data_IF_857478401519
#
_entry.id   IF_857478401519
#
_cell.length_a   1.000
_cell.length_b   1.000
_cell.length_c   1.000
_cell.angle_alpha   90.00
_cell.angle_beta   90.00
_cell.angle_gamma   90.00
#
_symmetry.space_group_name_H-M   'P 1'
#
loop_
_entity.id
_entity.type
_entity.pdbx_description
1 polymer ?
#
# COMPACT_ATOMS: atom_id res chain seq x y z
N UNK A 1 63.99 31.54 32.00
CA UNK A 1 62.63 31.38 31.47
C UNK A 1 62.61 30.34 30.23
N UNK A 2 61.91 28.83 30.63
CA UNK A 2 62.24 27.98 29.83
C UNK A 2 60.54 27.83 29.72
N UNK A 3 60.25 28.67 28.37
CA UNK A 3 59.10 28.30 27.44
C UNK A 3 58.63 26.85 27.70
N UNK A 4 57.41 26.32 27.72
CA UNK A 4 56.79 25.43 27.94
C UNK A 4 55.74 25.40 26.95
N UNK A 5 56.45 24.57 25.49
CA UNK A 5 55.60 24.56 24.42
C UNK A 5 54.49 23.41 24.53
N UNK A 6 53.49 23.92 24.73
CA UNK A 6 52.05 22.60 24.79
C UNK A 6 52.45 22.22 23.20
N UNK A 7 52.27 20.80 23.54
CA UNK A 7 52.25 19.82 22.03
C UNK A 7 51.11 20.09 21.22
N UNK A 8 51.73 20.43 19.69
CA UNK A 8 50.82 20.72 18.69
C UNK A 8 49.66 19.48 18.87
N UNK A 9 48.35 19.63 19.22
CA UNK A 9 47.44 18.88 19.08
C UNK A 9 47.05 18.87 17.39
N UNK A 10 47.14 17.19 16.86
CA UNK A 10 47.18 17.01 15.84
C UNK A 10 45.68 16.84 15.48
N UNK A 11 44.88 17.91 14.66
CA UNK A 11 43.62 17.92 14.59
C UNK A 11 43.33 17.12 13.06
N UNK A 12 44.11 16.00 12.62
CA UNK A 12 44.09 15.71 11.09
C UNK A 12 43.25 14.71 11.20
N UNK A 13 43.27 13.61 12.57
CA UNK A 13 43.03 12.34 13.12
C UNK A 13 42.18 12.39 12.93
N UNK A 14 40.48 12.79 13.12
CA UNK A 14 39.30 12.64 13.15
C UNK A 14 38.31 12.82 11.94
N UNK A 15 38.91 13.35 10.78
CA UNK A 15 38.10 13.70 9.63
C UNK A 15 37.53 12.47 8.67
N UNK A 16 38.19 11.46 8.88
CA UNK A 16 38.11 9.77 8.14
C UNK A 16 36.73 9.15 8.59
N UNK A 17 35.92 9.70 9.25
CA UNK A 17 34.49 8.81 9.70
C UNK A 17 33.44 9.69 9.75
N UNK A 18 33.50 10.66 8.79
CA UNK A 18 32.28 11.27 8.36
C UNK A 18 31.63 10.45 7.19
N UNK A 19 29.93 9.93 7.12
CA UNK A 19 29.51 8.81 6.59
C UNK A 19 29.42 9.73 5.39
N UNK A 20 29.37 9.32 4.06
CA UNK A 20 29.73 10.02 2.79
C UNK A 20 27.86 10.10 2.62
N UNK A 21 27.41 11.33 2.91
CA UNK A 21 26.06 11.46 1.77
C UNK A 21 26.08 11.84 0.82
N UNK A 22 24.92 11.72 0.22
CA UNK A 22 24.66 11.80 -1.45
C UNK A 22 23.44 12.33 -1.21
N UNK A 23 22.54 13.04 -2.76
CA UNK A 23 21.40 13.86 -2.60
C UNK A 23 20.56 12.43 -2.85
N UNK A 24 19.17 12.38 -2.20
CA UNK A 24 18.76 11.65 -2.39
C UNK A 24 17.92 11.29 -4.10
N UNK A 25 18.13 10.16 -4.54
CA UNK A 25 17.49 9.67 -5.71
C UNK A 25 16.24 10.04 -5.38
N UNK A 26 15.23 10.49 -6.23
CA UNK A 26 13.86 10.40 -6.14
C UNK A 26 13.05 9.27 -6.40
N UNK A 27 13.75 8.03 -6.88
CA UNK A 27 12.92 7.14 -6.97
C UNK A 27 13.42 6.24 -5.85
N UNK A 28 14.09 6.34 -4.68
CA UNK A 28 14.18 5.39 -3.65
C UNK A 28 13.40 6.32 -2.46
N UNK A 29 12.34 5.49 -1.79
CA UNK A 29 10.98 6.11 -0.62
C UNK A 29 12.20 6.64 0.38
N UNK A 30 11.51 7.46 0.75
CA UNK A 30 12.16 7.47 2.04
C UNK A 30 12.06 6.74 3.43
N UNK A 31 12.98 6.73 4.44
CA UNK A 31 13.54 5.43 5.11
C UNK A 31 13.12 3.99 4.72
N UNK A 32 14.28 4.18 3.10
CA UNK A 32 14.59 3.11 2.47
C UNK A 32 16.11 2.58 2.29
N UNK A 33 16.78 1.67 2.59
CA UNK A 33 17.75 1.37 1.70
C UNK A 33 17.87 1.13 0.02
N UNK A 34 19.16 1.81 0.00
CA UNK A 34 19.03 2.19 -1.54
C UNK A 34 21.19 1.46 -1.85
N UNK A 35 20.90 1.24 -3.11
CA UNK A 35 22.47 0.68 -3.22
C UNK A 35 23.05 1.37 -4.73
N UNK A 36 24.33 2.15 -4.13
CA UNK A 36 24.85 3.17 -4.91
C UNK A 36 26.64 2.85 -4.72
N UNK A 37 27.03 2.40 -6.16
CA UNK A 37 28.13 1.78 -6.41
C UNK A 37 28.78 0.86 -5.39
N UNK A 38 27.97 -0.07 -5.22
CA UNK A 38 28.09 -1.10 -4.40
C UNK A 38 28.23 -1.11 -2.97
N UNK A 39 27.66 -0.15 -2.41
CA UNK A 39 27.60 0.26 -1.31
C UNK A 39 26.14 0.78 -0.51
N UNK A 40 26.19 0.72 0.53
CA UNK A 40 25.15 0.43 0.93
C UNK A 40 24.43 1.66 1.74
N UNK A 41 23.18 2.61 1.22
CA UNK A 41 23.11 3.67 1.45
C UNK A 41 21.36 3.76 1.99
N UNK A 42 20.92 4.51 3.41
CA UNK A 42 19.76 4.81 3.80
C UNK A 42 19.22 5.95 3.67
N UNK A 43 18.35 6.56 3.24
CA UNK A 43 17.18 7.27 2.51
C UNK A 43 16.73 8.36 4.01
N UNK A 44 16.89 9.31 4.00
CA UNK A 44 16.35 10.24 5.17
C UNK A 44 16.21 11.57 4.44
N UNK A 45 14.92 12.14 4.33
CA UNK A 45 14.61 12.99 3.66
C UNK A 45 15.26 13.09 2.09
N UNK A 46 16.24 14.42 2.00
CA UNK A 46 16.64 15.21 0.62
C UNK A 46 18.11 14.16 0.73
N UNK A 47 18.28 12.97 1.73
CA UNK A 47 19.90 12.58 1.37
C UNK A 47 19.77 11.13 2.07
N UNK A 48 20.69 10.59 0.90
CA UNK A 48 20.90 9.39 1.53
C UNK A 48 22.44 9.36 2.12
N UNK A 49 22.12 8.74 3.27
CA UNK A 49 23.33 8.44 3.46
C UNK A 49 24.14 7.29 3.68
N UNK A 50 25.50 6.92 3.71
CA UNK A 50 26.12 5.53 3.58
C UNK A 50 25.78 4.68 4.70
N UNK A 51 25.75 3.59 4.88
CA UNK A 51 25.45 3.10 5.91
C UNK A 51 26.79 2.32 6.12
N UNK A 52 27.55 2.39 7.05
CA UNK A 52 28.90 1.55 7.56
C UNK A 52 28.27 -0.01 8.49
N UNK A 53 28.46 -1.48 7.63
CA UNK A 53 27.93 -2.03 8.42
C UNK A 53 28.85 -3.33 8.00
N UNK A 54 28.94 -4.63 8.84
CA UNK A 54 29.74 -5.81 8.19
C UNK A 54 29.39 -6.06 6.95
N UNK A 55 30.51 -6.71 6.14
CA UNK A 55 29.83 -7.10 4.66
C UNK A 55 29.15 -8.19 4.37
N UNK A 56 28.86 -9.56 5.83
CA UNK A 56 28.06 -10.53 5.57
C UNK A 56 26.43 -9.88 5.73
N UNK A 57 26.72 -8.37 6.69
CA UNK A 57 24.74 -7.86 6.48
C UNK A 57 24.98 -6.95 5.44
N UNK A 58 26.01 -6.00 4.54
CA UNK A 58 25.53 -5.22 3.94
C UNK A 58 25.19 -6.23 2.72
N UNK A 59 25.68 -7.67 2.17
CA UNK A 59 25.37 -8.45 1.36
C UNK A 59 23.75 -8.52 1.19
N UNK A 60 23.40 -9.19 2.72
CA UNK A 60 21.96 -9.77 3.12
C UNK A 60 21.06 -8.25 3.04
N UNK A 61 21.56 -7.23 2.98
CA UNK A 61 20.99 -5.90 2.79
C UNK A 61 20.25 -5.76 1.16
N UNK A 62 21.49 -5.57 0.47
CA UNK A 62 21.90 -5.79 -1.12
C UNK A 62 20.74 -6.69 -1.55
N UNK A 63 20.37 -7.96 -1.38
CA UNK A 63 19.74 -9.47 -1.54
C UNK A 63 18.51 -8.60 -1.81
N UNK A 64 18.10 -8.37 -0.66
CA UNK A 64 16.49 -7.83 0.15
C UNK A 64 16.05 -6.41 -0.79
N UNK A 65 16.96 -5.47 -0.99
CA UNK A 65 16.91 -4.96 -1.62
C UNK A 65 16.34 -4.60 -3.49
N UNK A 66 16.95 -5.88 -3.47
CA UNK A 66 16.99 -6.56 -4.99
C UNK A 66 15.91 -7.46 -5.22
N UNK A 67 15.30 -7.87 -4.46
CA UNK A 67 14.05 -8.62 -4.16
C UNK A 67 13.10 -7.25 -4.25
N UNK A 68 13.37 -6.47 -3.00
CA UNK A 68 12.22 -5.01 -3.13
C UNK A 68 11.83 -4.59 -4.11
N UNK A 69 12.74 -4.66 -5.22
CA UNK A 69 12.78 -3.47 -6.13
C UNK A 69 12.11 -3.97 -7.13
N UNK A 70 12.28 -5.48 -7.38
CA UNK A 70 11.92 -6.35 -8.30
C UNK A 70 10.42 -6.64 -8.31
N UNK A 71 9.62 -6.67 -6.99
CA UNK A 71 8.25 -6.62 -6.64
C UNK A 71 7.98 -5.23 -6.76
N UNK A 72 8.41 -3.91 -6.72
CA UNK A 72 8.11 -2.73 -6.84
C UNK A 72 7.76 -2.71 -8.31
N UNK A 73 8.62 -3.20 -9.07
CA UNK A 73 8.78 -3.44 -10.89
C UNK A 73 7.04 -4.26 -10.88
N UNK A 74 7.33 -5.29 -10.40
CA UNK A 74 5.87 -6.09 -10.43
C UNK A 74 4.70 -5.37 -10.36
N UNK A 75 4.75 -4.74 -9.02
CA UNK A 75 3.16 -4.31 -8.51
C UNK A 75 3.37 -3.07 -9.93
N UNK A 76 4.23 -2.31 -9.92
CA UNK A 76 3.81 -0.79 -11.23
C UNK A 76 3.43 -1.60 -12.52
N UNK A 77 4.01 -2.66 -13.28
CA UNK A 77 3.56 -3.18 -14.43
C UNK A 77 2.11 -3.65 -14.23
N UNK A 78 1.56 -4.37 -13.24
CA UNK A 78 0.25 -5.04 -12.68
C UNK A 78 -0.83 -3.80 -13.00
N UNK A 79 -0.48 -2.57 -12.67
CA UNK A 79 -1.45 -1.31 -12.36
C UNK A 79 -1.14 -0.75 -13.63
N UNK A 80 -0.64 -1.18 -14.65
CA UNK A 80 -0.39 -0.14 -16.44
C UNK A 80 -0.87 -1.27 -17.24
N UNK A 81 -2.01 -0.94 -17.71
CA UNK A 81 -3.31 -1.29 -18.84
C UNK A 81 -2.20 -1.88 -19.76
N UNK A 82 -1.53 -1.17 -20.37
CA UNK A 82 -0.53 -1.74 -21.87
C UNK A 82 -0.10 -2.70 -21.78
N UNK A 83 0.74 -3.15 -20.30
CA UNK A 83 1.24 -4.32 -19.71
C UNK A 83 0.62 -5.46 -20.51
N UNK A 84 1.30 -6.49 -20.77
CA UNK A 84 0.47 -7.90 -21.01
C UNK A 84 0.80 -9.04 -20.11
N UNK A 85 0.26 -9.80 -19.99
CA UNK A 85 0.46 -10.77 -19.24
C UNK A 85 1.48 -11.94 -19.39
N UNK A 86 2.00 -11.66 -20.64
CA UNK A 86 3.43 -12.15 -20.84
C UNK A 86 4.44 -11.91 -19.96
N UNK A 87 4.48 -10.43 -20.52
CA UNK A 87 5.20 -9.27 -19.80
C UNK A 87 5.38 -9.98 -17.82
N UNK A 88 4.41 -9.76 -17.46
CA UNK A 88 3.94 -10.05 -15.92
C UNK A 88 4.58 -11.24 -15.56
N UNK A 89 4.33 -12.32 -16.49
CA UNK A 89 5.26 -13.87 -16.15
C UNK A 89 6.72 -13.42 -16.48
N UNK A 90 7.24 -13.04 -17.38
CA UNK A 90 8.57 -12.95 -17.59
C UNK A 90 9.09 -12.40 -16.17
N UNK A 91 8.22 -11.05 -15.42
CA UNK A 91 8.94 -10.48 -14.44
C UNK A 91 8.48 -11.20 -13.51
N UNK A 92 7.79 -12.39 -12.83
CA UNK A 92 7.41 -13.32 -12.31
C UNK A 92 8.62 -14.05 -11.91
N UNK A 93 9.12 -14.61 -13.33
CA UNK A 93 10.44 -15.26 -12.99
C UNK A 93 11.43 -14.91 -12.55
N UNK A 94 11.84 -13.20 -13.16
CA UNK A 94 12.51 -12.47 -12.65
C UNK A 94 12.57 -12.88 -11.11
N UNK A 95 11.63 -12.48 -10.45
CA UNK A 95 11.23 -12.30 -8.98
C UNK A 95 11.43 -13.79 -8.47
N UNK A 96 11.04 -14.94 -9.05
CA UNK A 96 11.28 -16.34 -8.62
C UNK A 96 12.65 -16.38 -8.64
N UNK A 97 13.82 -15.91 -9.52
CA UNK A 97 15.03 -16.42 -9.88
C UNK A 97 15.48 -15.87 -8.07
N UNK A 98 15.50 -14.05 -8.41
CA UNK A 98 16.08 -13.47 -7.27
C UNK A 98 15.98 -13.90 -6.03
N UNK A 99 14.76 -14.07 -5.58
CA UNK A 99 13.81 -14.62 -4.76
C UNK A 99 14.59 -15.97 -4.02
N UNK A 100 14.73 -17.35 -4.93
CA UNK A 100 15.34 -18.53 -4.91
C UNK A 100 16.75 -18.54 -4.52
N UNK A 101 17.78 -17.81 -5.05
CA UNK A 101 19.04 -17.17 -4.95
C UNK A 101 19.63 -16.54 -3.66
N UNK A 102 18.57 -15.73 -3.03
CA UNK A 102 18.57 -15.52 -1.75
C UNK A 102 18.25 -16.03 -0.87
N UNK A 103 17.03 -17.05 -0.39
CA UNK A 103 16.79 -17.88 0.52
C UNK A 103 17.92 -18.85 0.44
N UNK A 104 18.08 -19.48 -0.74
CA UNK A 104 19.13 -20.35 -0.62
C UNK A 104 20.42 -19.93 -0.09
N UNK A 105 20.74 -18.85 0.11
CA UNK A 105 22.06 -18.44 0.79
C UNK A 105 21.53 -17.99 2.45
N UNK A 106 20.65 -16.85 2.47
CA UNK A 106 20.60 -16.17 3.63
C UNK A 106 18.83 -16.77 4.75
N UNK A 107 18.52 -17.94 4.13
CA UNK A 107 16.83 -18.13 4.35
C UNK A 107 15.89 -17.32 4.17
N UNK A 108 14.93 -17.50 4.91
CA UNK A 108 13.41 -16.68 4.56
C UNK A 108 13.68 -15.13 4.94
N UNK A 109 12.91 -14.39 4.47
CA UNK A 109 12.77 -13.03 4.49
C UNK A 109 12.53 -13.05 6.34
N UNK A 110 11.49 -13.58 6.74
CA UNK A 110 11.13 -13.37 7.39
C UNK A 110 12.47 -13.81 9.31
N UNK A 111 13.13 -14.71 9.01
CA UNK A 111 14.30 -15.14 9.45
C UNK A 111 14.73 -14.06 10.74
N UNK A 112 14.78 -14.09 11.70
CA UNK A 112 15.94 -12.87 12.81
C UNK A 112 16.71 -12.49 12.28
N UNK A 113 17.26 -12.80 11.71
CA UNK A 113 18.48 -12.24 11.12
C UNK A 113 18.40 -11.24 10.17
N UNK A 114 17.37 -11.46 9.28
CA UNK A 114 16.91 -10.61 8.02
C UNK A 114 16.22 -10.08 8.57
N UNK A 115 15.36 -9.92 9.69
CA UNK A 115 14.35 -8.95 9.96
C UNK A 115 15.80 -7.92 10.60
N UNK A 116 16.90 -8.25 11.58
CA UNK A 116 17.80 -7.10 12.16
C UNK A 116 18.21 -6.68 10.88
N UNK A 117 18.67 -6.81 10.16
CA UNK A 117 19.41 -6.41 8.98
C UNK A 117 18.35 -5.40 8.12
N UNK A 118 17.25 -5.60 7.81
CA UNK A 118 16.31 -5.15 7.34
C UNK A 118 14.96 -4.21 7.46
N UNK A 119 14.37 -4.24 9.08
CA UNK A 119 13.31 -4.09 9.50
C UNK A 119 13.45 -2.90 9.74
N UNK A 120 14.18 -1.61 9.15
CA UNK A 120 14.21 -0.41 9.17
C UNK A 120 13.92 0.08 7.97
N UNK A 121 14.04 -1.16 6.80
CA UNK A 121 13.24 -0.21 6.05
C UNK A 121 11.72 -0.15 5.65
N UNK A 122 10.91 1.13 5.15
CA UNK A 122 9.90 1.31 4.80
C UNK A 122 8.82 0.02 4.42
N UNK A 123 9.97 -0.60 3.44
CA UNK A 123 9.31 -2.25 2.68
C UNK A 123 9.30 -3.23 3.63
N UNK A 124 9.55 -3.18 4.45
CA UNK A 124 10.16 -4.43 4.80
C UNK A 124 8.75 -5.78 5.20
N UNK A 125 7.67 -4.84 5.68
CA UNK A 125 6.25 -5.57 5.20
C UNK A 125 5.95 -6.21 4.38
N UNK A 126 6.56 -5.36 3.22
CA UNK A 126 5.97 -5.90 2.13
C UNK A 126 6.95 -7.33 1.31
N UNK A 127 8.31 -7.30 2.02
CA UNK A 127 8.71 -7.92 1.78
C UNK A 127 8.49 -9.47 2.24
N UNK A 128 7.87 -9.30 3.82
CA UNK A 128 7.61 -10.03 4.82
C UNK A 128 6.46 -11.29 4.12
N UNK A 129 5.08 -10.11 3.15
CA UNK A 129 4.13 -10.39 3.00
C UNK A 129 4.13 -11.66 1.59
N UNK A 130 5.71 -11.81 0.80
CA UNK A 130 5.96 -13.00 0.10
C UNK A 130 6.26 -14.25 0.36
N UNK A 131 6.13 -14.45 1.51
CA UNK A 131 6.05 -15.46 2.45
C UNK A 131 5.05 -15.95 3.09
N UNK A 132 4.34 -17.16 2.75
CA UNK A 132 3.33 -17.85 3.93
C UNK A 132 4.66 -18.76 4.72
N UNK A 133 4.15 -18.44 6.24
CA UNK A 133 5.28 -19.05 7.12
C UNK A 133 4.38 -20.23 7.78
N UNK A 134 5.00 -21.48 8.09
CA UNK A 134 4.98 -21.56 9.48
C UNK A 134 4.89 -21.60 10.54
N UNK A 135 4.58 -22.20 11.59
CA UNK A 135 4.71 -21.79 13.33
C UNK A 135 6.10 -21.78 13.71
N UNK A 136 6.76 -22.54 12.47
CA UNK A 136 8.17 -23.27 12.88
C UNK A 136 8.71 -21.91 12.21
N UNK A 137 8.43 -21.47 11.68
CA UNK A 137 9.36 -20.43 10.54
C UNK A 137 9.77 -21.00 9.73
N UNK A 138 9.49 -21.91 8.92
CA UNK A 138 9.89 -22.63 7.90
C UNK A 138 8.66 -22.20 6.47
N UNK A 139 9.13 -22.09 5.46
CA UNK A 139 8.26 -21.63 4.27
C UNK A 139 7.14 -22.66 4.24
N UNK A 140 6.14 -22.13 4.27
CA UNK A 140 5.23 -22.97 3.96
C UNK A 140 4.71 -22.77 2.53
N UNK A 141 4.91 -21.88 1.91
CA UNK A 141 4.64 -21.22 0.31
C UNK A 141 4.86 -19.80 0.21
N UNK A 142 4.91 -19.74 -0.77
CA UNK A 142 5.43 -18.50 -2.17
C UNK A 142 3.95 -17.51 -1.52
N UNK A 143 4.01 -16.46 -2.05
CA UNK A 143 2.71 -15.75 -1.89
C UNK A 143 2.01 -15.79 -3.55
N UNK A 144 0.45 -15.36 -4.10
CA UNK A 144 0.20 -15.99 -5.23
C UNK A 144 0.72 -14.95 -6.22
N UNK A 145 1.20 -13.41 -5.90
CA UNK A 145 2.43 -12.73 -6.65
C UNK A 145 3.28 -13.55 -7.63
N UNK A 146 4.10 -14.56 -7.08
CA UNK A 146 5.15 -14.84 -8.20
C UNK A 146 4.63 -16.24 -8.94
N UNK A 147 3.38 -16.74 -9.15
CA UNK A 147 2.62 -17.30 -10.00
C UNK A 147 1.20 -16.58 -10.85
N UNK A 148 0.62 -15.50 -10.08
CA UNK A 148 -0.51 -15.38 -10.75
C UNK A 148 -0.53 -13.09 -10.66
N UNK A 149 -1.69 -12.75 -11.39
CA UNK A 149 -1.66 -11.20 -11.29
C UNK A 149 -2.47 -10.97 -10.10
N UNK A 150 -2.00 -10.35 -9.45
CA UNK A 150 -2.89 -10.26 -8.52
C UNK A 150 -3.19 -8.83 -8.24
N UNK A 151 -3.21 -7.79 -9.25
CA UNK A 151 -3.70 -6.57 -9.06
C UNK A 151 -4.76 -6.53 -10.58
N UNK A 152 -5.83 -6.55 -10.31
CA UNK A 152 -6.83 -6.82 -11.69
C UNK A 152 -6.55 -5.20 -12.50
N UNK A 153 -6.34 -5.20 -13.90
CA UNK A 153 -6.82 -4.20 -14.65
C UNK A 153 -8.21 -3.44 -14.24
N UNK A 154 -8.04 -2.13 -13.85
CA UNK A 154 -9.13 -1.51 -13.77
C UNK A 154 -10.18 -1.41 -15.04
N UNK A 155 -11.11 -2.75 -15.28
CA UNK A 155 -11.71 -2.34 -16.48
C UNK A 155 -12.60 -1.11 -16.23
N UNK A 156 -12.86 -0.25 -17.40
CA UNK A 156 -13.20 0.67 -17.56
C UNK A 156 -14.82 -0.19 -17.95
N UNK A 157 -15.56 0.40 -17.23
CA UNK A 157 -16.93 0.18 -17.70
C UNK A 157 -17.85 1.07 -18.55
N UNK A 158 -18.23 0.91 -20.03
CA UNK A 158 -18.25 1.43 -20.91
C UNK A 158 -19.73 1.70 -21.02
N UNK A 159 -20.45 0.73 -20.66
CA UNK A 159 -21.71 0.86 -20.35
C UNK A 159 -22.33 -0.01 -19.61
N UNK A 160 -23.41 0.36 -18.73
CA UNK A 160 -24.49 -0.05 -17.56
C UNK A 160 -25.72 0.00 -18.50
N UNK A 161 -26.80 -1.42 -17.89
CA UNK A 161 -27.89 -1.61 -18.21
C UNK A 161 -28.86 -0.39 -17.11
N UNK A 162 -28.81 -0.01 -16.36
CA UNK A 162 -29.90 0.84 -15.12
C UNK A 162 -29.03 2.66 -14.95
N UNK A 163 -29.77 3.15 -14.84
CA UNK A 163 -29.57 4.21 -14.36
C UNK A 163 -28.65 4.72 -13.13
N UNK A 164 -29.30 3.47 -11.86
CA UNK A 164 -28.98 3.36 -10.73
C UNK A 164 -26.94 3.06 -10.67
N UNK A 165 -27.11 2.11 -12.06
CA UNK A 165 -25.10 1.70 -11.63
C UNK A 165 -24.66 2.97 -12.41
N UNK A 166 -25.40 3.72 -13.32
CA UNK A 166 -24.64 4.82 -14.26
C UNK A 166 -24.08 6.09 -12.94
N UNK A 167 -24.74 6.37 -12.36
CA UNK A 167 -25.16 6.88 -10.72
C UNK A 167 -23.71 6.71 -9.91
N UNK A 168 -24.27 5.48 -9.55
CA UNK A 168 -22.80 4.71 -8.49
C UNK A 168 -21.65 5.31 -9.49
N UNK A 169 -21.43 4.96 -10.60
CA UNK A 169 -19.89 5.05 -11.32
C UNK A 169 -19.64 6.54 -11.61
N UNK A 170 -20.80 7.01 -12.02
CA UNK A 170 -20.65 8.81 -11.80
C UNK A 170 -19.99 9.44 -10.26
N UNK A 171 -20.08 8.98 -9.37
CA UNK A 171 -20.27 9.41 -7.99
C UNK A 171 -18.50 8.56 -7.88
N UNK A 172 -18.26 7.59 -8.52
CA UNK A 172 -17.12 6.86 -7.96
C UNK A 172 -16.03 8.07 -8.45
N UNK A 173 -16.39 7.97 -10.42
CA UNK A 173 -14.93 8.34 -10.88
C UNK A 173 -15.03 9.55 -10.65
N UNK A 174 -16.14 10.43 -10.73
CA UNK A 174 -16.16 11.65 -10.85
C UNK A 174 -16.39 12.64 -10.15
N UNK A 175 -16.51 11.94 -8.75
CA UNK A 175 -16.98 12.82 -7.57
C UNK A 175 -18.52 13.42 -7.74
N UNK A 176 -19.14 13.58 -8.28
CA UNK A 176 -20.50 14.32 -8.55
C UNK A 176 -21.35 13.50 -9.51
N UNK A 177 -22.53 13.88 -9.81
CA UNK A 177 -23.78 13.31 -10.47
C UNK A 177 -23.50 13.97 -11.92
N UNK A 178 -22.96 13.33 -12.94
CA UNK A 178 -22.30 13.46 -14.39
C UNK A 178 -23.55 13.24 -14.97
N UNK A 179 -24.77 14.02 -15.76
CA UNK A 179 -25.92 13.63 -16.35
C UNK A 179 -25.42 13.06 -17.28
N UNK A 180 -24.38 14.00 -18.52
CA UNK A 180 -23.68 13.40 -19.78
C UNK A 180 -23.25 12.36 -19.71
N UNK A 181 -22.30 11.84 -18.49
CA UNK A 181 -21.38 10.81 -18.29
C UNK A 181 -22.56 9.82 -17.96
N UNK A 182 -23.62 9.86 -16.86
CA UNK A 182 -24.50 8.61 -16.95
C UNK A 182 -25.53 8.81 -18.66
N UNK A 183 -25.84 9.06 -18.96
CA UNK A 183 -26.71 9.40 -20.57
C UNK A 183 -25.83 8.32 -21.56
N UNK A 184 -24.27 8.75 -21.47
CA UNK A 184 -23.33 8.24 -22.23
C UNK A 184 -23.21 6.58 -21.60
N UNK A 185 -23.06 6.15 -20.71
CA UNK A 185 -22.72 4.94 -19.88
C UNK A 185 -24.17 3.92 -19.83
N UNK A 186 -25.76 4.87 -20.15
CA UNK A 186 -27.09 4.05 -20.36
C UNK A 186 -27.29 4.00 -21.59
N UNK A 187 -26.28 4.81 -22.59
CA UNK A 187 -27.38 4.95 -23.96
C UNK A 187 -28.87 5.69 -23.89
N UNK A 188 -28.78 6.35 -23.22
CA UNK A 188 -29.84 6.85 -22.74
C UNK A 188 -29.97 8.49 -23.16
N UNK A 189 -31.00 9.11 -23.44
CA UNK A 189 -30.51 10.71 -23.52
C UNK A 189 -31.14 11.51 -21.88
N UNK A 190 -30.54 11.92 -21.89
CA UNK A 190 -30.44 13.02 -20.37
C UNK A 190 -31.96 13.62 -20.64
N UNK A 191 -32.58 14.00 -20.97
CA UNK A 191 -33.88 14.03 -20.53
C UNK A 191 -34.84 12.97 -20.00
N UNK A 192 -34.43 11.94 -20.32
CA UNK A 192 -35.48 10.89 -19.93
C UNK A 192 -34.51 10.39 -18.25
N UNK A 193 -33.65 10.51 -18.07
CA UNK A 193 -33.18 10.48 -16.74
C UNK A 193 -33.57 11.93 -15.43
N UNK A 194 -33.66 12.36 -16.26
CA UNK A 194 -34.52 13.96 -15.61
C UNK A 194 -35.97 13.63 -15.29
N UNK A 195 -36.42 13.18 -16.07
CA UNK A 195 -38.56 12.50 -16.40
C UNK A 195 -38.19 11.64 -15.20
N UNK A 196 -37.98 10.74 -14.40
CA UNK A 196 -37.96 9.30 -13.77
C UNK A 196 -37.11 9.79 -12.38
N UNK A 197 -36.65 11.37 -12.32
CA UNK A 197 -36.71 11.81 -10.94
C UNK A 197 -37.15 12.44 -10.51
N UNK A 198 -38.23 13.13 -11.41
CA UNK A 198 -39.57 13.88 -11.14
C UNK A 198 -40.72 13.29 -10.77
N UNK A 199 -40.87 11.96 -11.44
CA UNK A 199 -42.11 11.11 -11.23
C UNK A 199 -41.82 10.06 -9.94
N UNK A 200 -40.74 9.99 -9.43
CA UNK A 200 -40.09 9.82 -7.82
C UNK A 200 -41.18 10.18 -6.93
N UNK A 201 -41.08 11.76 -7.12
CA UNK A 201 -42.01 12.25 -5.61
C UNK A 201 -43.06 12.79 -5.68
N UNK A 202 -44.08 11.77 -6.05
CA UNK A 202 -45.40 11.73 -5.95
C UNK A 202 -46.22 10.63 -5.07
N UNK A 203 -45.74 10.97 -3.69
CA UNK A 203 -46.72 10.45 -2.53
C UNK A 203 -47.95 11.10 -2.61
N UNK A 204 -49.11 11.41 -3.30
CA UNK A 204 -50.35 11.38 -3.18
C UNK A 204 -51.05 10.62 -2.28
N UNK A 205 -51.58 11.57 -1.20
CA UNK A 205 -52.39 11.30 -0.38
C UNK A 205 -52.36 10.70 1.01
N UNK A 206 -52.14 11.48 2.02
CA UNK A 206 -52.69 11.44 3.26
C UNK A 206 -53.36 12.23 3.32
N UNK A 207 -54.56 12.43 3.50
CA UNK A 207 -56.09 13.10 4.18
C UNK A 207 -55.69 12.73 5.40
N UNK A 208 -55.40 13.77 6.53
CA UNK A 208 -55.27 14.10 7.54
C UNK A 208 -56.75 14.23 8.06
N UNK A 209 -57.67 13.66 7.85
CA UNK A 209 -58.80 14.15 9.02
C UNK A 209 -58.59 14.33 10.43
N UNK A 210 -58.38 15.49 10.96
CA UNK A 210 -58.72 15.57 12.55
C UNK A 210 -59.97 14.74 12.61
N UNK A 211 -60.02 13.81 14.42
CA UNK A 211 -60.33 13.19 15.02
C UNK A 211 -59.66 12.85 16.47
N UNK A 212 -60.55 14.34 17.04
CA UNK A 212 -60.31 14.68 18.53
C UNK A 212 -60.91 13.58 19.21
N UNK A 213 -60.76 12.76 19.92
CA UNK A 213 -61.47 12.69 21.24
C UNK A 213 -60.22 12.66 22.68
N UNK A 214 -60.67 12.62 23.82
CA UNK A 214 -60.15 12.24 24.95
C UNK A 214 -59.80 10.98 25.23
N UNK A 215 -59.31 10.79 26.63
CA UNK A 215 -59.42 10.28 27.86
C UNK A 215 -58.66 8.87 28.30
N UNK A 216 -57.32 9.42 28.64
CA UNK A 216 -57.43 9.70 30.22
C UNK A 216 -56.98 7.94 30.53
N UNK A 217 -56.15 7.87 31.88
CA UNK A 217 -55.28 6.81 32.77
C UNK A 217 -54.58 6.35 32.29
N UNK A 218 -53.00 6.51 32.92
CA UNK A 218 -52.50 6.42 34.36
C UNK A 218 -52.17 4.76 34.30
N UNK A 219 -51.31 4.81 35.11
CA UNK A 219 -50.27 3.85 35.67
C UNK A 219 -49.23 2.77 35.19
N UNK A 220 -48.47 2.65 35.57
CA UNK A 220 -47.45 2.17 36.67
C UNK A 220 -46.60 1.42 36.00
N UNK A 221 -45.47 1.18 36.37
CA UNK A 221 -44.33 0.19 36.61
C UNK A 221 -43.48 -0.67 36.35
N UNK A 222 -42.08 -0.61 36.30
CA UNK A 222 -41.53 -1.45 36.91
C UNK A 222 -41.19 -2.52 35.87
N UNK A 223 -39.32 -2.74 36.15
CA UNK A 223 -38.96 -3.33 36.60
C UNK A 223 -37.80 -4.44 35.60
N UNK A 224 -36.32 -4.37 35.89
CA UNK A 224 -35.50 -5.22 36.28
C UNK A 224 -34.70 -5.61 34.42
N UNK A 225 -33.63 -5.24 34.42
CA UNK A 225 -32.32 -5.92 34.57
C UNK A 225 -32.05 -7.39 34.42
N UNK A 226 -31.49 -7.47 33.39
CA UNK A 226 -30.43 -8.49 33.75
C UNK A 226 -29.70 -8.49 31.97
N UNK A 227 -28.38 -8.22 32.02
CA UNK A 227 -27.47 -8.97 32.67
C UNK A 227 -26.45 -9.93 31.62
N UNK A 228 -24.77 -10.00 31.66
CA UNK A 228 -24.16 -10.91 31.32
C UNK A 228 -23.96 -10.39 29.87
N UNK A 229 -22.46 -10.78 29.47
CA UNK A 229 -21.30 -11.01 30.15
C UNK A 229 -20.37 -12.51 29.08
N UNK A 230 -19.62 -12.35 28.81
CA UNK A 230 -18.64 -12.79 28.19
C UNK A 230 -17.64 -12.22 27.28
#
# INVERSE_FOLDING_TARGET
IHGNMAPAVDVDAELDDVPESIPADPNVRNYSYAVVDDQVYYRVNSLMNQVKMPAATAERVKGMVEIRDTVRELIAMQMEESVTDEEIHKQQEKLNQVYDAYTAKYGVIGSNANKRAFSDDASYCLLCSLEDLNEDGTLKRKADMFTKRTIKKAVAVTSVETATEALALSLNERAKVDLSYMAQLTGKTEEKEEEKRSTGSGCSGCDFSAGRSDDGHNADADGSRSGCGI
#
